data_IF_153048033554
#
_entry.id   IF_153048033554
#
_cell.length_a   1.000
_cell.length_b   1.000
_cell.length_c   1.000
_cell.angle_alpha   90.00
_cell.angle_beta   90.00
_cell.angle_gamma   90.00
#
_symmetry.space_group_name_H-M   'P 1'
#
loop_
_entity.id
_entity.type
_entity.pdbx_description
1 polymer ?
#
# COMPACT_ATOMS: atom_id res chain seq x y z
N UNK A 1 28.84 24.19 20.86
CA UNK A 1 28.35 23.36 21.18
C UNK A 1 27.66 21.80 20.64
N UNK A 2 28.74 21.36 20.74
CA UNK A 2 28.38 19.84 19.57
C UNK A 2 27.92 18.65 20.46
N UNK A 3 26.63 18.01 20.18
CA UNK A 3 26.24 16.76 21.04
C UNK A 3 26.06 15.74 19.90
N UNK A 4 26.20 14.40 19.90
CA UNK A 4 26.35 13.42 19.07
C UNK A 4 25.37 12.63 18.95
N UNK A 5 25.46 12.57 17.28
CA UNK A 5 24.58 11.87 16.64
C UNK A 5 24.97 9.95 16.97
N UNK A 6 24.44 9.38 17.52
CA UNK A 6 25.02 7.74 17.12
C UNK A 6 23.65 6.97 15.83
N UNK A 7 24.00 6.74 14.75
CA UNK A 7 23.19 6.44 13.75
C UNK A 7 23.84 5.20 13.24
N UNK A 8 24.39 3.97 13.87
CA UNK A 8 24.35 2.34 13.23
C UNK A 8 24.44 2.86 11.32
N UNK A 9 25.26 2.30 10.80
CA UNK A 9 25.55 1.45 9.66
C UNK A 9 24.93 0.13 9.74
N UNK A 10 23.71 0.12 9.50
CA UNK A 10 23.42 -1.34 9.11
C UNK A 10 23.71 -1.50 7.44
N UNK A 11 25.29 -2.64 7.12
CA UNK A 11 25.89 -2.74 5.79
C UNK A 11 25.22 -4.22 5.59
N UNK A 12 24.89 -4.04 4.26
CA UNK A 12 23.92 -5.34 3.54
C UNK A 12 24.42 -6.71 3.25
N UNK A 13 24.20 -7.76 3.65
CA UNK A 13 25.07 -8.73 2.78
C UNK A 13 23.22 -9.59 2.33
N UNK A 14 23.71 -9.60 0.85
CA UNK A 14 23.27 -10.78 0.00
C UNK A 14 22.37 -11.79 0.29
N UNK A 15 21.48 -11.82 -1.49
CA UNK A 15 20.19 -13.28 -1.42
C UNK A 15 21.14 -14.42 -1.66
N UNK A 16 20.40 -15.54 -1.22
CA UNK A 16 20.93 -16.49 -1.97
C UNK A 16 19.48 -17.12 -2.38
N UNK A 17 19.33 -17.40 -3.54
CA UNK A 17 17.90 -18.40 -4.02
C UNK A 17 18.50 -20.12 -3.81
N UNK A 18 17.44 -20.92 -3.20
CA UNK A 18 17.91 -22.22 -3.32
C UNK A 18 16.56 -22.93 -2.55
N UNK A 19 16.10 -23.70 -4.15
CA UNK A 19 15.69 -24.94 -4.25
C UNK A 19 14.29 -25.42 -3.35
N UNK A 20 13.40 -25.93 -4.10
CA UNK A 20 12.12 -26.83 -3.54
C UNK A 20 12.43 -28.44 -3.51
N UNK A 21 12.70 -29.18 -2.41
CA UNK A 21 12.17 -30.95 -3.01
C UNK A 21 12.01 -31.63 -1.32
N UNK A 22 11.40 -32.69 -1.86
CA UNK A 22 10.32 -33.50 -0.98
C UNK A 22 11.06 -34.45 -0.79
N UNK A 23 11.26 -35.66 0.55
CA UNK A 23 11.35 -36.71 1.14
C UNK A 23 12.13 -36.70 2.17
N UNK A 24 11.56 -37.66 3.32
CA UNK A 24 11.77 -38.64 4.49
C UNK A 24 12.72 -39.25 4.34
N UNK A 25 13.74 -39.50 5.30
CA UNK A 25 14.32 -40.40 5.93
C UNK A 25 15.45 -40.51 7.11
N UNK A 26 15.32 -40.93 7.91
CA UNK A 26 16.46 -41.30 9.01
C UNK A 26 16.32 -41.21 10.28
N UNK A 27 15.97 -42.22 10.94
CA UNK A 27 15.98 -42.38 12.61
C UNK A 27 17.40 -42.76 13.25
N UNK A 28 17.74 -41.74 13.96
CA UNK A 28 18.97 -42.28 14.59
C UNK A 28 18.76 -41.20 16.06
N UNK A 29 18.68 -41.90 17.11
CA UNK A 29 18.45 -41.86 18.49
C UNK A 29 19.46 -40.66 19.49
N UNK A 30 19.06 -40.00 20.15
CA UNK A 30 19.85 -39.23 21.38
C UNK A 30 18.62 -38.44 22.37
N UNK A 31 18.14 -39.04 23.12
CA UNK A 31 17.77 -38.30 24.45
C UNK A 31 18.76 -37.57 25.28
N UNK A 32 18.70 -36.54 25.51
CA UNK A 32 18.33 -36.29 26.90
C UNK A 32 16.97 -34.89 27.30
N UNK A 33 15.96 -35.25 28.38
CA UNK A 33 15.35 -34.65 29.14
C UNK A 33 15.79 -33.43 28.95
N UNK A 34 15.15 -32.23 28.82
CA UNK A 34 14.36 -31.29 29.84
C UNK A 34 13.23 -30.47 28.44
N UNK A 35 12.16 -30.48 29.18
CA UNK A 35 10.83 -29.68 28.42
C UNK A 35 11.00 -28.13 29.10
N UNK A 36 10.77 -27.31 27.99
CA UNK A 36 10.62 -26.00 28.05
C UNK A 36 9.30 -26.22 28.35
N UNK A 37 8.82 -25.43 29.74
CA UNK A 37 7.47 -25.23 29.84
C UNK A 37 6.58 -24.97 28.73
N UNK A 38 5.69 -25.21 28.72
CA UNK A 38 4.58 -24.40 28.04
C UNK A 38 4.26 -22.75 28.90
N UNK A 39 4.67 -22.02 29.08
CA UNK A 39 4.11 -20.32 29.44
C UNK A 39 3.61 -20.32 27.67
N UNK A 40 2.17 -20.18 27.55
CA UNK A 40 1.42 -19.62 26.63
C UNK A 40 1.55 -18.20 26.93
N UNK A 41 2.31 -17.40 26.16
CA UNK A 41 1.96 -16.08 25.87
C UNK A 41 0.85 -15.62 25.29
N UNK A 42 -0.07 -15.39 25.53
CA UNK A 42 -1.16 -14.76 24.96
C UNK A 42 -0.53 -13.48 24.14
N UNK A 43 0.13 -13.44 23.19
CA UNK A 43 0.54 -12.58 22.56
C UNK A 43 -1.40 -11.72 22.05
N UNK A 44 -1.40 -11.05 22.46
CA UNK A 44 -2.25 -10.27 22.47
C UNK A 44 -2.66 -10.11 20.40
N UNK A 45 -3.41 -10.27 20.09
CA UNK A 45 -3.68 -10.47 18.42
C UNK A 45 -3.88 -8.72 18.41
N UNK A 46 -2.16 -8.39 17.86
CA UNK A 46 -2.07 -7.17 17.31
C UNK A 46 -2.73 -6.57 16.69
N UNK A 47 -3.17 -4.96 17.13
CA UNK A 47 -4.28 -4.89 16.21
C UNK A 47 -4.41 -4.67 14.99
N UNK A 48 -4.96 -5.94 14.31
CA UNK A 48 -4.75 -5.50 12.18
C UNK A 48 -5.53 -4.24 12.23
N UNK A 49 -4.86 -3.62 11.82
CA UNK A 49 -5.66 -2.38 11.19
C UNK A 49 -6.96 -3.09 10.33
N UNK A 50 -7.53 -3.36 10.88
CA UNK A 50 -8.76 -3.72 9.93
C UNK A 50 -8.90 -3.17 8.69
N UNK A 51 -8.54 -4.01 8.06
CA UNK A 51 -8.92 -3.36 6.24
C UNK A 51 -10.42 -3.28 6.23
N UNK A 52 -10.16 -1.76 6.49
CA UNK A 52 -11.69 -1.43 5.56
C UNK A 52 -12.67 -1.77 4.87
N UNK A 53 -13.73 -2.31 4.73
CA UNK A 53 -14.20 -3.10 3.34
C UNK A 53 -13.76 -2.24 1.90
N UNK A 54 -13.75 -3.05 0.60
CA UNK A 54 -13.27 -2.47 -0.01
C UNK A 54 -14.11 -1.14 -0.83
N UNK A 55 -15.47 -1.52 -0.50
CA UNK A 55 -16.48 -0.27 -0.69
C UNK A 55 -16.32 0.65 0.32
N UNK A 56 -15.56 0.58 1.36
CA UNK A 56 -14.78 2.25 1.80
C UNK A 56 -13.72 2.56 1.71
N UNK A 57 -13.46 2.61 0.50
CA UNK A 57 -11.88 2.68 0.45
C UNK A 57 -11.92 3.33 -1.51
N UNK A 58 -13.00 3.63 -1.66
CA UNK A 58 -13.37 4.63 -3.18
C UNK A 58 -13.67 5.91 -2.98
N UNK A 59 -13.20 6.57 -3.92
CA UNK A 59 -13.70 8.06 -4.03
C UNK A 59 -15.37 8.44 -3.89
N UNK A 60 -16.22 8.77 -3.32
CA UNK A 60 -17.48 8.69 -3.25
C UNK A 60 -17.72 10.36 -2.83
N UNK A 61 -18.78 10.71 -3.19
CA UNK A 61 -19.33 11.96 -2.05
C UNK A 61 -18.08 13.36 -2.48
N UNK A 62 -18.09 13.07 -1.07
CA UNK A 62 -17.03 14.75 -1.04
C UNK A 62 -15.54 14.02 -0.80
N UNK A 63 -15.11 12.92 -1.02
CA UNK A 63 -14.17 12.83 -1.48
C UNK A 63 -13.76 13.03 -2.96
N UNK A 64 -14.53 12.43 -3.61
CA UNK A 64 -14.01 12.64 -5.14
C UNK A 64 -14.44 14.43 -5.47
N UNK A 65 -15.18 14.53 -4.78
CA UNK A 65 -15.27 16.45 -4.82
C UNK A 65 -14.46 16.62 -4.75
N UNK A 66 -12.87 16.69 -3.68
CA UNK A 66 -11.97 17.55 -3.18
C UNK A 66 -10.56 16.61 -4.22
N UNK A 67 -11.01 15.61 -4.64
CA UNK A 67 -10.18 15.16 -5.78
C UNK A 67 -10.30 15.61 -7.00
N UNK A 68 -11.33 15.62 -7.39
CA UNK A 68 -11.69 16.73 -8.83
C UNK A 68 -11.06 18.22 -8.60
N UNK A 69 -11.42 18.81 -7.04
CA UNK A 69 -11.26 20.06 -7.18
C UNK A 69 -9.71 20.32 -7.21
N UNK A 70 -8.87 19.30 -7.07
CA UNK A 70 -7.67 19.39 -6.83
C UNK A 70 -6.74 19.09 -7.98
N UNK A 71 -7.69 18.24 -8.67
CA UNK A 71 -7.14 18.28 -9.78
C UNK A 71 -7.23 19.10 -10.76
N UNK A 72 -8.45 19.34 -10.82
CA UNK A 72 -8.54 20.82 -11.57
C UNK A 72 -7.42 22.29 -11.34
N UNK A 73 -7.50 22.73 -10.14
CA UNK A 73 -6.43 23.66 -9.63
C UNK A 73 -5.15 23.10 -10.06
N UNK A 74 -4.53 22.05 -10.08
CA UNK A 74 -3.16 21.55 -10.25
C UNK A 74 -2.82 20.89 -11.64
N UNK A 75 -3.58 20.82 -12.21
CA UNK A 75 -3.26 19.90 -13.67
C UNK A 75 -4.83 20.52 -14.79
N UNK A 76 -4.24 21.43 -15.14
CA UNK A 76 -6.07 22.58 -15.87
C UNK A 76 -5.78 21.82 -16.88
N UNK A 77 -4.57 21.16 -17.59
CA UNK A 77 -4.51 20.57 -19.05
C UNK A 77 -5.01 18.84 -18.71
N UNK A 78 -5.92 18.44 -17.79
CA UNK A 78 -6.66 17.90 -17.86
C UNK A 78 -8.60 18.02 -17.81
N UNK A 79 -8.63 19.52 -18.19
CA UNK A 79 -10.07 19.88 -18.24
C UNK A 79 -10.47 19.56 -19.77
N UNK A 80 -9.67 18.94 -20.53
CA UNK A 80 -9.98 18.07 -21.69
C UNK A 80 -11.17 16.53 -21.29
N UNK A 81 -10.60 16.39 -19.96
CA UNK A 81 -10.91 15.29 -19.44
C UNK A 81 -12.48 15.21 -18.65
N UNK A 82 -13.36 14.64 -18.47
CA UNK A 82 -14.62 14.40 -17.82
C UNK A 82 -14.28 14.07 -16.88
N UNK A 83 -15.02 15.25 -15.73
CA UNK A 83 -15.19 14.09 -14.00
C UNK A 83 -15.15 12.98 -13.97
N UNK A 84 -16.49 12.16 -14.36
CA UNK A 84 -16.32 11.13 -14.45
C UNK A 84 -15.24 10.24 -14.61
N UNK A 85 -14.24 10.55 -15.97
CA UNK A 85 -13.05 9.37 -16.12
C UNK A 85 -12.14 9.90 -15.24
N UNK A 86 -12.26 11.13 -14.49
CA UNK A 86 -11.11 11.58 -13.74
C UNK A 86 -11.52 10.46 -12.32
N UNK A 87 -12.58 10.71 -11.68
CA UNK A 87 -12.84 9.87 -10.76
C UNK A 87 -12.60 8.33 -11.01
N UNK A 88 -13.26 7.71 -11.89
CA UNK A 88 -12.98 6.46 -12.41
C UNK A 88 -11.47 5.62 -12.12
N UNK A 89 -10.53 7.12 -12.85
CA UNK A 89 -9.00 6.45 -12.64
C UNK A 89 -8.55 6.41 -11.13
N UNK A 90 -9.02 7.83 -10.40
CA UNK A 90 -8.80 7.85 -9.09
C UNK A 90 -9.56 6.77 -7.82
N UNK A 91 -10.83 6.58 -8.63
CA UNK A 91 -11.44 5.31 -7.86
C UNK A 91 -10.37 3.79 -7.55
N UNK A 92 -10.11 3.69 -9.55
CA UNK A 92 -9.15 2.53 -9.61
C UNK A 92 -7.90 2.52 -8.52
N UNK A 93 -7.07 3.77 -8.35
CA UNK A 93 -6.09 3.53 -7.65
C UNK A 93 -6.31 3.41 -6.25
N UNK A 94 -8.07 4.16 -6.09
CA UNK A 94 -8.05 3.98 -3.93
C UNK A 94 -8.39 2.69 -3.57
N UNK A 95 -8.70 1.48 -4.86
CA UNK A 95 -8.72 -0.21 -4.44
C UNK A 95 -7.58 -0.68 -4.95
N UNK A 96 -6.80 -0.10 -6.17
CA UNK A 96 -5.87 -1.15 -6.30
C UNK A 96 -4.41 -0.84 -5.10
N UNK A 97 -3.89 -2.29 -5.02
CA UNK A 97 -2.65 -2.55 -4.35
C UNK A 97 -1.28 -3.53 -4.71
N UNK A 98 -0.72 -3.06 -4.03
CA UNK A 98 0.78 -4.16 -4.77
C UNK A 98 0.91 -3.81 -6.41
N UNK A 99 1.14 -4.71 -6.75
CA UNK A 99 1.27 -4.90 -8.21
C UNK A 99 0.47 -4.00 -8.86
N UNK A 100 -0.86 -4.42 -8.60
CA UNK A 100 -2.04 -3.98 -9.57
C UNK A 100 -1.62 -2.04 -9.52
N UNK A 101 -1.63 -1.53 -8.15
CA UNK A 101 -1.67 -0.34 -7.75
C UNK A 101 -0.20 0.37 -9.32
N UNK A 102 0.83 -0.24 -9.41
CA UNK A 102 1.61 -0.12 -10.10
C UNK A 102 1.22 -0.44 -11.43
N UNK A 103 0.44 -1.05 -11.88
CA UNK A 103 -0.27 -1.46 -13.48
C UNK A 103 -1.60 -0.36 -13.31
N UNK A 104 -2.24 0.38 -12.45
CA UNK A 104 -3.50 1.21 -12.74
C UNK A 104 -2.36 2.66 -12.81
N UNK A 105 -1.17 2.92 -12.14
CA UNK A 105 -0.17 4.02 -12.52
C UNK A 105 0.13 4.78 -13.56
N UNK A 106 0.44 3.49 -13.88
CA UNK A 106 0.74 3.04 -15.81
C UNK A 106 0.28 3.32 -16.60
N UNK A 107 -1.33 2.73 -16.28
CA UNK A 107 -2.84 2.73 -17.74
C UNK A 107 -3.40 4.37 -17.29
N UNK A 108 -3.44 4.65 -16.07
CA UNK A 108 -3.72 6.36 -15.54
C UNK A 108 -2.90 7.27 -16.42
N UNK A 109 -1.28 6.49 -16.14
CA UNK A 109 -0.56 7.42 -17.15
C UNK A 109 -0.27 7.65 -18.71
N UNK A 110 -0.84 6.83 -19.20
CA UNK A 110 -1.02 6.70 -20.85
C UNK A 110 -2.66 6.97 -21.33
N UNK A 111 -3.63 6.16 -20.50
CA UNK A 111 -4.73 7.02 -20.87
C UNK A 111 -5.05 8.18 -20.59
N UNK A 112 -4.48 9.49 -19.65
CA UNK A 112 -4.60 10.70 -19.41
C UNK A 112 -3.33 11.42 -19.98
N UNK A 113 -2.70 10.44 -20.73
CA UNK A 113 -1.28 11.59 -21.48
C UNK A 113 -0.34 12.12 -20.56
N UNK A 114 -0.18 11.54 -19.17
CA UNK A 114 0.61 12.29 -18.07
C UNK A 114 2.12 12.31 -18.39
N UNK A 115 2.64 12.87 -17.46
CA UNK A 115 4.43 12.67 -17.26
C UNK A 115 4.41 11.69 -16.30
N UNK A 116 5.57 11.33 -15.54
CA UNK A 116 5.93 10.39 -14.31
C UNK A 116 5.45 11.13 -13.28
N UNK A 117 6.12 12.82 -13.26
CA UNK A 117 5.64 13.33 -12.36
C UNK A 117 4.37 13.54 -11.90
N UNK A 118 3.04 14.08 -12.95
CA UNK A 118 1.77 13.96 -13.07
C UNK A 118 1.46 12.86 -12.35
N UNK A 119 1.72 11.82 -12.82
CA UNK A 119 1.04 10.19 -13.03
C UNK A 119 0.84 10.35 -10.98
N UNK A 120 2.66 10.16 -10.57
CA UNK A 120 3.03 9.89 -8.88
C UNK A 120 1.88 10.96 -8.36
N UNK A 121 1.63 12.39 -8.42
CA UNK A 121 1.21 13.15 -7.97
C UNK A 121 0.00 13.07 -8.12
N UNK A 122 -1.22 11.98 -8.97
CA UNK A 122 -2.08 12.03 -9.31
C UNK A 122 -2.94 11.11 -8.19
N UNK A 123 -1.53 10.24 -8.10
CA UNK A 123 -1.78 9.21 -7.54
C UNK A 123 -1.35 9.54 -5.33
N UNK A 124 -1.44 10.25 -5.42
CA UNK A 124 -0.93 10.66 -3.74
C UNK A 124 -2.17 11.46 -3.91
N UNK A 125 -2.65 12.11 -4.79
CA UNK A 125 -4.28 12.98 -4.02
C UNK A 125 -5.11 12.12 -4.25
N UNK A 126 -5.24 10.96 -5.34
CA UNK A 126 -6.30 10.03 -5.43
C UNK A 126 -6.02 9.31 -3.66
N UNK A 127 -4.75 8.93 -3.05
CA UNK A 127 -4.28 7.73 -1.58
C UNK A 127 -4.99 8.67 -1.10
N UNK A 128 -4.66 10.00 -0.98
CA UNK A 128 -5.14 11.12 0.55
C UNK A 128 -6.70 11.25 0.07
N UNK A 129 -7.53 11.30 -0.93
CA UNK A 129 -9.02 11.32 -0.85
C UNK A 129 -9.70 9.74 -0.77
N UNK A 130 -8.88 8.71 -0.83
CA UNK A 130 -9.76 7.41 -0.63
C UNK A 130 -10.44 7.46 0.88
N UNK A 131 -11.36 7.32 0.89
CA UNK A 131 -12.27 6.47 2.13
C UNK A 131 -12.82 7.62 3.39
N UNK A 132 -12.29 9.00 2.67
CA UNK A 132 -12.76 10.42 3.44
C UNK A 132 -14.32 10.22 3.29
N UNK A 133 -15.07 9.42 4.14
CA UNK A 133 -16.12 9.47 4.68
C UNK A 133 -16.71 10.88 4.87
N UNK A 134 -17.92 10.72 3.90
CA UNK A 134 -18.71 12.31 4.29
C UNK A 134 -19.37 11.60 5.80
N UNK A 135 -18.86 13.08 6.30
CA UNK A 135 -18.96 13.41 8.12
C UNK A 135 -20.81 13.43 8.04
N UNK A 136 -21.65 13.97 6.99
CA UNK A 136 -22.55 14.32 6.67
C UNK A 136 -24.19 13.95 6.36
N UNK A 137 -23.79 12.35 6.21
CA UNK A 137 -25.14 11.67 5.58
C UNK A 137 -25.60 11.17 7.48
#
# INVERSE_FOLDING_TARGET
MHKRLPLLAACLTVAVFGVSACGPSGDSGSSPSATPAAASASAAPSGSPSASPAELRGLTGLSAMLYLRTLRKHYPDLDRISDDVLVAHGNALCLAGGQDLVDQVKKSKQELELNGKEASAIMGIAHGSCGRKNVFD
#
